data_IF_713484260807
#
_entry.id   IF_713484260807
#
_cell.length_a   1.000
_cell.length_b   1.000
_cell.length_c   1.000
_cell.angle_alpha   90.00
_cell.angle_beta   90.00
_cell.angle_gamma   90.00
#
_symmetry.space_group_name_H-M   'P 1'
#
loop_
_entity.id
_entity.type
_entity.pdbx_description
1 polymer ?
#
# COMPACT_ATOMS: atom_id res chain seq x y z
N UNK A 1 21.23 -29.68 2.49
CA UNK A 1 19.64 -29.81 2.23
C UNK A 1 19.33 -30.55 3.25
N UNK A 2 17.82 -29.90 3.79
CA UNK A 2 16.99 -30.79 4.90
C UNK A 2 15.99 -31.53 3.63
N UNK A 3 15.74 -32.68 4.26
CA UNK A 3 15.10 -33.37 3.40
C UNK A 3 13.66 -32.69 3.49
N UNK A 4 13.41 -32.50 1.66
CA UNK A 4 11.92 -31.59 1.40
C UNK A 4 11.23 -32.99 0.98
N UNK A 5 9.83 -33.21 1.62
CA UNK A 5 9.13 -34.20 1.52
C UNK A 5 8.61 -34.02 0.26
N UNK A 6 8.40 -35.29 -0.61
CA UNK A 6 7.94 -34.89 -1.88
C UNK A 6 6.29 -34.52 -1.82
N UNK A 7 5.61 -34.72 -1.26
CA UNK A 7 4.46 -33.62 -0.61
C UNK A 7 4.26 -32.05 -0.78
N UNK A 8 5.45 -31.74 -0.42
CA UNK A 8 5.57 -30.11 -0.08
C UNK A 8 5.85 -29.56 -1.30
N UNK A 9 7.19 -30.34 -2.04
CA UNK A 9 7.15 -30.38 -3.48
C UNK A 9 5.97 -30.13 -4.51
N UNK A 10 5.23 -31.03 -4.20
CA UNK A 10 4.21 -31.20 -5.27
C UNK A 10 3.25 -30.16 -4.89
N UNK A 11 2.85 -30.22 -3.74
CA UNK A 11 1.83 -29.16 -3.26
C UNK A 11 2.40 -27.64 -3.53
N UNK A 12 3.79 -27.28 -3.54
CA UNK A 12 4.28 -26.10 -3.93
C UNK A 12 4.20 -25.79 -5.07
N UNK A 13 4.40 -26.40 -5.99
CA UNK A 13 4.49 -26.22 -7.45
C UNK A 13 3.00 -25.90 -8.10
N UNK A 14 2.24 -27.01 -7.53
CA UNK A 14 0.68 -27.28 -7.68
C UNK A 14 -0.19 -25.86 -7.66
N UNK A 15 0.56 -25.15 -6.26
CA UNK A 15 -0.27 -23.78 -5.66
C UNK A 15 0.11 -22.56 -6.63
N UNK A 16 1.51 -22.46 -7.49
CA UNK A 16 2.36 -21.78 -8.20
C UNK A 16 1.42 -21.32 -9.72
N UNK A 17 1.45 -23.26 -9.70
CA UNK A 17 1.74 -23.29 -11.45
C UNK A 17 -0.08 -23.03 -11.84
N UNK A 18 -1.00 -24.09 -10.67
CA UNK A 18 -2.89 -23.85 -11.29
C UNK A 18 -3.29 -22.73 -11.43
N UNK A 19 -2.79 -21.32 -10.88
CA UNK A 19 -3.75 -20.29 -10.78
C UNK A 19 -3.54 -19.68 -12.13
N UNK A 20 -1.74 -19.93 -12.65
CA UNK A 20 -1.89 -19.64 -13.98
C UNK A 20 -2.39 -20.51 -15.06
N UNK A 21 -2.30 -21.59 -14.93
CA UNK A 21 -3.06 -22.23 -15.92
C UNK A 21 -4.07 -21.70 -15.88
N UNK A 22 -5.02 -22.09 -15.20
CA UNK A 22 -6.52 -21.25 -14.79
C UNK A 22 -6.83 -19.80 -15.68
N UNK A 23 -5.93 -19.05 -15.25
CA UNK A 23 -6.01 -17.86 -16.45
C UNK A 23 -5.75 -17.80 -17.41
N UNK A 24 -4.44 -18.63 -18.07
CA UNK A 24 -4.38 -19.23 -19.61
C UNK A 24 -5.65 -19.83 -20.45
N UNK A 25 -6.55 -20.97 -19.65
CA UNK A 25 -7.44 -21.30 -20.31
C UNK A 25 -9.07 -20.40 -20.06
N UNK A 26 -8.54 -18.92 -19.37
CA UNK A 26 -9.89 -18.28 -19.29
C UNK A 26 -9.77 -17.89 -20.83
N UNK A 27 -11.51 -16.66 -20.89
CA UNK A 27 -12.18 -16.18 -21.70
C UNK A 27 -11.67 -14.62 -21.47
N UNK A 28 -10.94 -13.92 -22.08
CA UNK A 28 -10.59 -12.34 -22.08
C UNK A 28 -11.54 -11.70 -22.68
N UNK A 29 -11.92 -11.05 -22.67
CA UNK A 29 -13.07 -9.76 -23.78
C UNK A 29 -12.36 -9.29 -24.65
N UNK A 30 -12.40 -8.99 -25.65
CA UNK A 30 -12.22 -8.02 -26.39
C UNK A 30 -12.32 -6.71 -26.13
N UNK A 31 -11.12 -6.33 -26.44
CA UNK A 31 -10.37 -4.79 -26.11
C UNK A 31 -9.48 -4.04 -27.12
N UNK A 32 -9.69 -2.44 -26.96
CA UNK A 32 -8.44 -2.40 -27.67
C UNK A 32 -6.97 -1.77 -26.59
N UNK A 33 -7.52 -1.71 -25.24
CA UNK A 33 -6.56 -1.95 -24.52
C UNK A 33 -6.77 -2.53 -23.18
N UNK A 34 -5.86 -2.87 -22.84
CA UNK A 34 -6.12 -4.35 -21.43
C UNK A 34 -5.06 -3.10 -20.69
N UNK A 35 -5.53 -2.31 -19.67
CA UNK A 35 -4.83 -1.99 -18.34
C UNK A 35 -4.62 -2.53 -17.03
N UNK A 36 -3.86 -3.43 -16.49
CA UNK A 36 -3.52 -3.65 -15.14
C UNK A 36 -3.20 -2.43 -14.25
N UNK A 37 -3.23 -3.18 -13.01
CA UNK A 37 -3.04 -2.05 -11.97
C UNK A 37 -2.22 -2.55 -10.99
N UNK A 38 -1.65 -3.70 -10.86
CA UNK A 38 -0.43 -4.76 -10.55
C UNK A 38 0.48 -5.29 -11.67
N UNK A 39 1.27 -6.45 -11.05
CA UNK A 39 1.98 -7.47 -11.66
C UNK A 39 1.07 -8.30 -10.67
N UNK A 40 1.98 -9.61 -11.51
CA UNK A 40 1.37 -10.81 -10.97
C UNK A 40 0.20 -11.59 -11.55
N UNK A 41 -0.69 -11.40 -11.27
CA UNK A 41 -2.02 -12.74 -11.88
C UNK A 41 -2.79 -11.71 -12.45
N UNK A 42 -2.92 -10.75 -12.06
CA UNK A 42 -3.82 -9.31 -12.74
C UNK A 42 -3.03 -8.70 -14.14
N UNK A 43 -1.84 -8.74 -13.67
CA UNK A 43 -1.27 -8.43 -15.15
C UNK A 43 -0.53 -9.57 -16.63
N UNK A 44 -0.89 -10.75 -15.61
CA UNK A 44 -0.21 -11.93 -16.23
C UNK A 44 -1.74 -11.78 -17.36
N UNK A 45 -3.09 -11.88 -17.09
CA UNK A 45 -4.57 -11.72 -17.57
C UNK A 45 -4.59 -10.67 -18.48
N UNK A 46 -3.93 -9.63 -18.19
CA UNK A 46 -3.95 -8.36 -19.13
C UNK A 46 -2.65 -8.57 -20.52
N UNK A 47 -1.77 -9.32 -20.11
CA UNK A 47 -0.58 -9.88 -21.05
C UNK A 47 -1.10 -10.70 -22.01
N UNK A 48 -2.67 -11.70 -21.28
CA UNK A 48 -2.97 -12.53 -22.13
C UNK A 48 -3.90 -11.92 -22.87
N UNK A 49 -4.84 -11.08 -22.40
CA UNK A 49 -5.83 -10.26 -23.76
C UNK A 49 -4.96 -9.79 -24.63
N UNK A 50 -3.85 -8.83 -24.18
CA UNK A 50 -3.48 -8.41 -25.18
C UNK A 50 -2.87 -9.14 -26.33
N UNK A 51 -2.17 -10.64 -25.94
CA UNK A 51 -1.56 -11.60 -26.87
C UNK A 51 -2.79 -11.80 -27.32
N UNK A 52 -3.97 -11.98 -27.13
CA UNK A 52 -4.95 -12.65 -28.30
C UNK A 52 -5.46 -11.62 -29.49
N UNK A 53 -5.26 -10.49 -28.19
CA UNK A 53 -6.17 -9.62 -29.15
C UNK A 53 -5.58 -8.71 -29.93
N UNK A 54 -4.17 -8.13 -29.98
CA UNK A 54 -3.42 -8.23 -30.53
C UNK A 54 -3.79 -6.05 -30.22
N UNK A 55 -3.73 -6.24 -28.51
CA UNK A 55 -3.93 -4.99 -28.50
C UNK A 55 -2.60 -4.97 -27.12
N UNK A 56 -2.40 -3.66 -27.15
CA UNK A 56 -1.45 -2.74 -25.99
C UNK A 56 -1.91 -3.20 -24.48
N UNK A 57 -0.68 -3.50 -23.80
CA UNK A 57 -1.04 -3.51 -22.32
C UNK A 57 -0.30 -2.32 -21.26
N UNK A 58 -1.29 -2.02 -20.59
CA UNK A 58 -0.82 -1.11 -19.51
C UNK A 58 -0.65 -1.68 -18.03
N UNK A 59 0.45 -1.22 -17.88
CA UNK A 59 0.32 -1.60 -16.23
C UNK A 59 0.78 -0.32 -15.66
N UNK A 60 -0.09 0.05 -14.47
CA UNK A 60 -0.03 0.82 -13.19
C UNK A 60 0.62 0.24 -11.88
N UNK A 61 1.46 0.53 -11.26
CA UNK A 61 2.38 0.05 -9.82
C UNK A 61 2.00 1.21 -9.03
N UNK A 62 0.63 1.38 -7.72
CA UNK A 62 0.37 2.36 -6.49
C UNK A 62 1.42 1.87 -5.91
N UNK A 63 1.96 0.84 -5.53
CA UNK A 63 3.09 0.23 -4.97
C UNK A 63 4.23 -1.16 -5.64
N UNK A 64 4.84 -1.28 -5.61
CA UNK A 64 5.73 -2.34 -6.37
C UNK A 64 5.48 -4.14 -5.61
N UNK A 65 4.11 -4.23 -6.20
CA UNK A 65 3.73 -5.57 -5.62
C UNK A 65 4.51 -6.62 -5.92
N UNK A 66 5.66 -6.90 -6.47
CA UNK A 66 6.89 -7.94 -6.60
C UNK A 66 7.61 -7.86 -4.68
N UNK A 67 7.94 -6.51 -4.30
CA UNK A 67 8.57 -6.36 -2.98
C UNK A 67 7.39 -6.60 -2.14
N UNK A 68 6.33 -6.33 -2.28
CA UNK A 68 4.72 -7.13 -1.51
C UNK A 68 5.00 -7.84 -0.92
N UNK A 69 4.50 -8.97 -2.05
CA UNK A 69 4.63 -10.39 -1.79
C UNK A 69 6.00 -10.87 -1.86
N UNK A 70 6.93 -10.76 -1.62
CA UNK A 70 8.44 -11.02 -0.93
C UNK A 70 8.24 -10.62 0.46
N UNK A 71 7.99 -9.68 1.68
CA UNK A 71 7.90 -9.11 2.13
C UNK A 71 6.82 -10.56 3.11
N UNK A 72 5.44 -10.57 2.35
CA UNK A 72 4.04 -11.45 2.85
C UNK A 72 5.38 -12.96 3.14
N UNK A 73 5.58 -13.47 2.24
CA UNK A 73 6.01 -14.80 1.83
C UNK A 73 7.26 -14.98 2.74
N UNK A 74 8.18 -13.96 3.12
CA UNK A 74 9.11 -14.23 3.83
C UNK A 74 8.31 -14.51 5.58
N UNK A 75 7.52 -13.37 6.07
CA UNK A 75 6.61 -14.06 7.09
C UNK A 75 5.48 -14.75 7.04
N UNK A 76 5.26 -15.57 6.18
CA UNK A 76 4.23 -16.35 5.99
C UNK A 76 4.46 -17.76 6.63
N UNK A 77 3.40 -17.77 7.47
CA UNK A 77 3.55 -19.40 8.45
C UNK A 77 3.29 -20.53 7.56
N UNK A 78 2.35 -20.75 6.39
CA UNK A 78 1.70 -20.96 5.48
C UNK A 78 3.22 -21.67 4.58
N UNK A 79 3.95 -21.04 4.51
CA UNK A 79 4.93 -21.32 3.50
C UNK A 79 5.92 -22.06 3.90
N UNK A 80 5.69 -23.50 3.64
CA UNK A 80 7.04 -23.84 4.22
C UNK A 80 8.57 -23.20 3.99
N UNK A 81 9.69 -23.34 4.96
CA UNK A 81 10.59 -22.35 4.64
C UNK A 81 11.09 -22.47 3.35
N UNK A 82 11.57 -23.88 3.16
CA UNK A 82 12.60 -24.03 2.08
C UNK A 82 12.48 -23.97 0.44
N UNK A 83 10.82 -23.55 0.41
CA UNK A 83 10.05 -23.12 -0.58
C UNK A 83 9.74 -21.05 -0.89
N UNK A 84 10.23 -20.65 0.46
CA UNK A 84 9.83 -19.50 0.46
C UNK A 84 11.03 -18.67 -0.91
N UNK A 85 11.91 -18.99 -0.87
CA UNK A 85 12.86 -18.46 -2.13
C UNK A 85 11.98 -18.81 -3.27
N UNK A 86 11.66 -19.98 -4.03
CA UNK A 86 10.81 -20.29 -4.97
C UNK A 86 9.99 -19.47 -5.13
N UNK A 87 8.82 -19.07 -4.29
CA UNK A 87 7.78 -18.29 -4.42
C UNK A 87 7.99 -16.94 -4.81
N UNK A 88 8.98 -16.63 -3.83
CA UNK A 88 9.47 -15.09 -3.97
C UNK A 88 9.80 -14.87 -5.94
N UNK A 89 10.76 -15.61 -6.39
CA UNK A 89 11.64 -16.18 -7.26
C UNK A 89 10.25 -15.98 -8.49
N UNK A 90 8.99 -16.91 -7.91
CA UNK A 90 8.11 -17.16 -9.19
C UNK A 90 7.49 -15.57 -9.44
N UNK A 91 7.08 -15.15 -8.07
CA UNK A 91 6.62 -13.24 -8.33
C UNK A 91 7.46 -12.60 -9.22
N UNK A 92 8.75 -12.63 -8.74
CA UNK A 92 9.89 -11.55 -9.71
C UNK A 92 9.43 -12.50 -11.39
N UNK A 93 9.59 -13.46 -11.83
CA UNK A 93 9.79 -14.05 -13.21
C UNK A 93 8.36 -13.63 -13.57
N UNK A 94 7.35 -13.60 -12.90
CA UNK A 94 5.60 -13.05 -13.51
C UNK A 94 6.15 -11.51 -13.63
N UNK A 95 6.96 -10.55 -12.76
CA UNK A 95 6.69 -9.36 -13.13
C UNK A 95 7.58 -8.61 -14.23
N UNK A 96 8.62 -9.60 -13.88
CA UNK A 96 9.44 -9.51 -15.27
C UNK A 96 8.65 -9.66 -16.73
N UNK A 97 8.23 -10.40 -16.86
CA UNK A 97 7.64 -11.35 -17.98
C UNK A 97 6.43 -10.34 -18.40
N UNK A 98 5.81 -9.36 -17.38
CA UNK A 98 4.44 -8.36 -17.25
C UNK A 98 5.19 -6.87 -17.60
N UNK A 99 6.36 -6.98 -17.45
CA UNK A 99 7.26 -5.85 -17.89
C UNK A 99 7.87 -5.81 -19.07
N UNK A 100 8.09 -6.99 -19.48
CA UNK A 100 8.66 -7.40 -20.90
C UNK A 100 7.84 -6.73 -21.83
N UNK A 101 6.35 -7.46 -21.75
CA UNK A 101 4.99 -7.18 -22.35
C UNK A 101 4.14 -6.21 -22.77
N UNK A 102 4.16 -5.15 -21.37
CA UNK A 102 3.61 -4.22 -21.25
C UNK A 102 4.05 -2.97 -22.15
N UNK A 103 3.94 -2.24 -22.62
CA UNK A 103 3.51 -1.17 -23.99
C UNK A 103 3.84 -0.07 -23.28
N UNK A 104 3.38 0.28 -21.69
CA UNK A 104 3.82 1.49 -20.91
C UNK A 104 3.59 0.71 -19.59
N UNK A 105 4.56 1.37 -18.25
CA UNK A 105 4.31 0.82 -17.50
C UNK A 105 4.24 1.84 -16.44
N UNK A 106 3.81 2.91 -15.61
CA UNK A 106 3.67 3.50 -15.04
C UNK A 106 3.40 3.69 -13.16
N UNK A 107 4.16 4.15 -12.78
CA UNK A 107 4.21 4.66 -10.96
C UNK A 107 3.93 5.67 -10.34
N UNK A 108 3.92 5.75 -9.09
CA UNK A 108 3.14 7.18 -8.63
C UNK A 108 4.81 7.92 -8.09
N UNK A 109 6.14 7.44 -8.14
CA UNK A 109 6.65 8.51 -7.99
C UNK A 109 8.48 7.77 -8.38
N UNK A 110 9.35 8.51 -8.36
CA UNK A 110 10.21 8.35 -9.10
C UNK A 110 10.90 7.09 -8.02
N UNK A 111 11.14 6.97 -7.17
CA UNK A 111 11.91 5.20 -6.27
C UNK A 111 11.08 4.65 -6.62
N UNK A 112 9.68 4.76 -7.05
CA UNK A 112 9.28 3.53 -7.50
C UNK A 112 9.45 2.60 -9.27
N UNK A 113 9.73 4.37 -9.52
CA UNK A 113 10.17 4.13 -11.25
C UNK A 113 11.23 3.03 -11.31
N UNK A 114 12.62 3.51 -10.26
CA UNK A 114 13.82 2.80 -10.11
C UNK A 114 13.72 1.77 -9.84
N UNK A 115 12.76 1.03 -8.89
CA UNK A 115 12.66 -0.02 -8.33
C UNK A 115 12.35 -1.26 -9.68
N UNK A 116 11.47 -0.69 -10.91
CA UNK A 116 10.42 -1.36 -11.52
C UNK A 116 11.59 -1.55 -12.49
N UNK A 117 12.84 -0.81 -13.36
CA UNK A 117 13.72 -0.52 -13.60
C UNK A 117 14.89 -1.94 -13.16
N UNK A 118 15.37 -1.60 -12.08
CA UNK A 118 16.16 -2.52 -10.95
C UNK A 118 15.80 -3.95 -11.16
N UNK A 119 14.07 -4.16 -11.72
CA UNK A 119 13.46 -5.41 -11.01
C UNK A 119 13.03 -5.82 -12.99
N UNK A 120 13.95 -5.42 -13.82
CA UNK A 120 14.32 -5.71 -15.37
C UNK A 120 13.14 -4.87 -16.46
N UNK A 121 12.48 -3.85 -15.82
CA UNK A 121 11.68 -3.29 -16.67
C UNK A 121 12.25 -2.12 -17.73
N UNK A 122 12.39 -2.35 -19.11
CA UNK A 122 13.01 -1.27 -19.91
C UNK A 122 12.61 0.07 -19.27
N UNK A 123 14.03 1.07 -19.00
CA UNK A 123 13.90 2.24 -18.66
C UNK A 123 12.97 3.64 -19.18
N UNK A 124 12.88 3.22 -20.71
CA UNK A 124 12.01 4.21 -22.00
C UNK A 124 10.44 4.06 -21.54
N UNK A 125 10.00 2.69 -21.18
CA UNK A 125 8.65 2.04 -20.98
C UNK A 125 8.20 2.85 -19.78
N UNK A 126 8.82 2.98 -18.61
CA UNK A 126 8.58 3.81 -17.36
C UNK A 126 8.19 5.14 -17.48
N UNK A 127 7.16 4.89 -16.83
CA UNK A 127 6.70 6.76 -16.68
C UNK A 127 6.32 6.86 -15.42
N UNK A 128 6.53 7.71 -14.86
CA UNK A 128 6.40 8.44 -13.27
C UNK A 128 4.50 9.36 -14.11
N UNK A 129 3.59 8.73 -12.82
CA UNK A 129 2.42 9.24 -13.20
C UNK A 129 1.58 9.77 -11.72
N UNK A 130 2.07 10.70 -10.67
CA UNK A 130 1.61 11.11 -9.70
C UNK A 130 0.35 11.05 -9.29
N UNK A 131 0.04 10.43 -8.39
CA UNK A 131 -1.60 10.53 -7.90
C UNK A 131 -2.19 11.89 -7.70
N UNK A 132 -3.36 11.89 -7.75
CA UNK A 132 -3.75 13.64 -8.22
C UNK A 132 -5.16 13.42 -6.62
N UNK A 133 -5.54 14.67 -6.16
CA UNK A 133 -6.70 14.86 -5.58
C UNK A 133 -7.75 16.04 -5.97
N UNK A 134 -8.90 15.95 -5.85
CA UNK A 134 -10.02 16.78 -6.33
C UNK A 134 -9.62 17.96 -5.40
N UNK A 135 -8.43 19.08 -5.99
CA UNK A 135 -8.41 20.49 -5.73
C UNK A 135 -9.33 21.19 -5.34
N UNK A 136 -10.74 20.73 -6.04
CA UNK A 136 -11.60 21.95 -5.61
C UNK A 136 -12.07 21.63 -4.50
N UNK A 137 -12.38 20.43 -4.01
CA UNK A 137 -12.68 20.42 -2.49
C UNK A 137 -11.48 21.18 -1.21
N UNK A 138 -10.65 20.96 -1.73
CA UNK A 138 -9.69 21.11 -0.16
C UNK A 138 -9.42 22.74 -1.33
N UNK A 139 -9.31 23.83 -2.00
CA UNK A 139 -8.34 24.68 -1.97
C UNK A 139 -9.45 25.86 -1.00
N UNK A 140 -10.14 25.71 -0.78
CA UNK A 140 -11.35 26.47 0.09
C UNK A 140 -11.66 26.33 1.40
N UNK A 141 -10.73 25.58 1.91
CA UNK A 141 -10.82 24.74 3.44
C UNK A 141 -11.01 26.20 4.65
N UNK A 142 -11.38 26.99 5.41
CA UNK A 142 -11.31 28.32 5.98
C UNK A 142 -10.02 27.25 6.88
N UNK A 143 -9.07 28.09 7.38
CA UNK A 143 -8.08 28.33 8.10
C UNK A 143 -9.08 28.25 9.26
N UNK A 144 -8.46 27.30 10.57
CA UNK A 144 -8.82 27.09 12.14
C UNK A 144 -9.07 28.34 12.69
N UNK A 145 -10.24 29.01 13.49
CA UNK A 145 -10.03 29.96 14.11
C UNK A 145 -9.15 30.00 15.53
N UNK A 146 -8.60 30.63 16.01
CA UNK A 146 -7.50 30.70 17.04
C UNK A 146 -8.56 31.11 18.17
N UNK A 147 -8.05 29.28 18.92
CA UNK A 147 -9.02 28.70 20.05
C UNK A 147 -7.98 28.98 21.48
N UNK A 148 -6.81 29.56 21.31
CA UNK A 148 -5.36 28.97 22.29
C UNK A 148 -5.42 27.42 21.68
N UNK A 149 -5.88 26.46 21.18
CA UNK A 149 -5.28 25.66 21.48
C UNK A 149 -4.57 24.99 20.03
N UNK A 150 -3.73 23.96 20.34
CA UNK A 150 -3.12 23.45 19.07
C UNK A 150 -3.76 22.21 18.83
N UNK A 151 -4.21 22.26 17.45
CA UNK A 151 -4.83 20.76 16.61
C UNK A 151 -3.87 20.24 15.53
N UNK A 152 -3.24 19.03 16.12
CA UNK A 152 -2.72 18.14 15.25
C UNK A 152 -4.08 16.68 14.51
N UNK A 153 -3.56 16.71 13.35
CA UNK A 153 -4.25 15.63 12.47
C UNK A 153 -3.71 14.78 11.89
N UNK A 154 -4.33 13.75 12.19
CA UNK A 154 -3.83 12.11 11.50
C UNK A 154 -4.66 11.44 10.47
N UNK A 155 -4.51 11.80 9.36
CA UNK A 155 -5.64 11.29 8.25
C UNK A 155 -5.57 9.73 8.05
N UNK A 156 -5.72 8.91 8.65
CA UNK A 156 -5.02 7.40 8.89
C UNK A 156 -5.79 6.15 9.37
N UNK A 157 -5.89 5.05 8.61
CA UNK A 157 -6.65 3.86 9.32
C UNK A 157 -5.55 3.28 10.11
N UNK A 158 -6.08 2.63 11.40
CA UNK A 158 -5.86 1.86 12.32
C UNK A 158 -5.13 0.31 11.79
N UNK A 159 -4.10 0.76 11.47
CA UNK A 159 -3.07 -1.26 11.18
C UNK A 159 -1.92 -0.37 11.41
N UNK A 160 -1.18 -1.19 11.56
CA UNK A 160 0.48 -1.64 12.02
C UNK A 160 1.19 -0.59 10.76
N UNK A 161 1.52 -0.99 9.44
CA UNK A 161 1.78 -0.24 8.98
C UNK A 161 1.86 1.13 9.07
N UNK A 162 0.79 1.77 9.66
CA UNK A 162 0.52 3.46 9.79
C UNK A 162 1.45 4.09 10.94
N UNK A 163 1.64 2.77 11.65
CA UNK A 163 2.44 3.27 13.22
C UNK A 163 2.28 4.11 14.54
N UNK A 164 0.99 4.00 14.40
CA UNK A 164 0.21 4.41 15.21
C UNK A 164 0.64 4.80 16.87
N UNK A 165 1.20 3.73 17.07
CA UNK A 165 2.45 3.94 18.27
C UNK A 165 3.33 4.93 18.25
N UNK A 166 4.14 4.91 17.79
CA UNK A 166 5.10 5.93 17.14
C UNK A 166 4.19 7.56 17.18
N UNK A 167 3.46 7.64 16.85
CA UNK A 167 2.64 9.02 16.53
C UNK A 167 2.13 9.03 18.34
N UNK A 168 1.41 8.62 19.15
CA UNK A 168 1.35 8.24 20.26
C UNK A 168 2.52 8.76 21.28
N UNK A 169 3.30 7.67 21.32
CA UNK A 169 4.55 7.94 22.38
C UNK A 169 5.20 9.92 21.78
N UNK A 170 5.28 10.25 20.00
CA UNK A 170 5.40 11.52 19.86
C UNK A 170 4.74 12.47 20.34
N UNK A 171 3.41 12.13 20.54
CA UNK A 171 2.50 13.37 20.95
C UNK A 171 2.63 13.22 22.86
N UNK A 172 2.91 12.12 23.12
CA UNK A 172 2.87 11.99 25.03
C UNK A 172 3.71 12.96 25.42
N UNK A 173 5.15 13.08 24.54
CA UNK A 173 6.23 13.56 24.70
C UNK A 173 6.26 15.48 24.72
N UNK A 174 5.39 15.55 23.52
CA UNK A 174 4.62 17.16 23.26
C UNK A 174 3.88 17.60 24.04
N UNK A 175 2.72 16.60 24.47
CA UNK A 175 1.51 17.27 25.44
C UNK A 175 2.52 17.34 26.92
N UNK A 176 3.36 16.82 27.24
CA UNK A 176 4.22 17.33 28.29
C UNK A 176 4.95 18.93 28.79
N UNK A 177 5.05 19.04 27.13
CA UNK A 177 5.78 20.50 27.26
C UNK A 177 4.76 21.21 26.47
N UNK A 178 3.51 21.11 26.06
CA UNK A 178 2.69 21.89 25.47
C UNK A 178 1.05 21.55 25.72
N UNK A 179 0.86 21.99 26.94
CA UNK A 179 -0.70 21.72 27.76
C UNK A 179 -1.44 21.76 27.00
N UNK A 180 -1.82 23.19 25.75
CA UNK A 180 -2.67 23.04 25.30
C UNK A 180 -2.86 22.79 23.47
N UNK A 181 -2.28 20.91 23.44
CA UNK A 181 -2.35 20.74 22.04
C UNK A 181 -2.95 19.75 21.80
N UNK A 182 -3.88 19.13 20.74
CA UNK A 182 -4.88 17.84 20.75
C UNK A 182 -4.09 17.46 19.59
N UNK A 183 -3.98 15.96 19.42
CA UNK A 183 -4.15 14.93 18.58
C UNK A 183 -5.45 14.15 18.30
N UNK A 184 -5.51 14.21 16.83
CA UNK A 184 -7.15 13.88 16.46
C UNK A 184 -6.26 13.42 15.54
N UNK A 185 -7.57 11.65 15.66
CA UNK A 185 -6.65 10.58 14.69
C UNK A 185 -7.76 9.93 13.70
N UNK A 186 -7.90 10.21 12.29
CA UNK A 186 -9.38 9.76 11.74
C UNK A 186 -8.81 9.26 10.74
N UNK A 187 -9.99 7.71 10.81
CA UNK A 187 -9.80 6.93 10.17
C UNK A 187 -10.57 5.56 10.64
N UNK A 188 -10.83 4.78 10.00
CA UNK A 188 -11.45 3.33 10.34
C UNK A 188 -10.54 2.16 11.24
N UNK A 189 -10.87 1.81 11.73
CA UNK A 189 -10.09 0.52 12.13
C UNK A 189 -9.73 -0.73 10.91
N UNK A 190 -8.86 -0.73 10.59
CA UNK A 190 -8.44 -2.12 9.86
C UNK A 190 -7.61 -3.37 10.40
N UNK A 191 -7.04 -3.08 11.58
CA UNK A 191 -6.86 -4.06 12.34
C UNK A 191 -7.21 -4.35 13.76
N UNK A 192 -8.35 -4.51 14.20
CA UNK A 192 -9.04 -4.78 15.47
C UNK A 192 -8.12 -5.05 17.07
N UNK A 193 -6.62 -6.06 16.63
CA UNK A 193 -5.88 -6.04 17.76
C UNK A 193 -5.04 -5.24 17.72
N UNK A 194 -4.57 -4.84 16.54
CA UNK A 194 -3.32 -3.26 16.59
C UNK A 194 -4.35 -1.93 16.85
N UNK A 195 -5.40 -1.59 16.76
CA UNK A 195 -6.62 -1.00 17.36
C UNK A 195 -6.67 -0.89 18.93
N UNK A 196 -6.69 -2.14 19.37
CA UNK A 196 -7.05 -2.61 20.54
C UNK A 196 -5.53 -2.11 21.51
N UNK A 197 -4.67 -2.57 21.02
CA UNK A 197 -2.98 -2.02 21.50
C UNK A 197 -3.01 -0.40 21.60
N UNK A 198 -2.98 -0.04 20.32
CA UNK A 198 -3.06 1.43 20.41
C UNK A 198 -3.99 2.38 21.50
N UNK A 199 -5.11 2.01 21.75
CA UNK A 199 -6.10 2.42 22.87
C UNK A 199 -5.66 2.25 24.06
N UNK A 200 -4.77 0.93 24.68
CA UNK A 200 -4.52 0.40 25.62
C UNK A 200 -3.47 1.39 26.05
N UNK A 201 -2.24 1.97 25.42
CA UNK A 201 -1.70 2.51 25.20
C UNK A 201 -1.99 3.78 25.41
N UNK A 202 -2.71 4.71 24.86
CA UNK A 202 -3.69 5.62 25.32
C UNK A 202 -3.72 6.10 26.64
N UNK A 203 -4.25 4.68 27.10
CA UNK A 203 -4.88 4.68 28.26
C UNK A 203 -3.79 4.39 29.56
N UNK A 204 -2.88 3.64 29.32
CA UNK A 204 -1.42 3.71 29.89
C UNK A 204 -0.72 5.01 30.35
N UNK A 205 -0.79 6.15 28.74
CA UNK A 205 -0.15 7.06 29.14
C UNK A 205 -0.61 8.06 29.77
N UNK A 206 -2.12 8.23 29.99
CA UNK A 206 -3.31 8.87 30.58
C UNK A 206 -3.12 10.14 29.77
N UNK A 207 -3.68 10.21 28.09
CA UNK A 207 -3.21 11.17 27.14
C UNK A 207 -4.66 11.68 27.02
N UNK A 208 -5.32 12.60 27.65
CA UNK A 208 -6.71 13.09 27.54
C UNK A 208 -7.11 13.98 26.17
N UNK A 209 -6.01 14.43 25.79
CA UNK A 209 -6.00 15.20 24.29
C UNK A 209 -5.82 14.76 23.07
N UNK A 210 -5.62 13.22 23.48
CA UNK A 210 -5.75 12.79 21.92
C UNK A 210 -7.36 12.03 21.76
N UNK A 211 -7.40 12.14 20.74
CA UNK A 211 -8.72 12.00 20.32
C UNK A 211 -9.07 11.06 18.64
N UNK A 212 -9.49 9.52 19.29
CA UNK A 212 -10.06 8.75 17.83
C UNK A 212 -11.24 9.22 17.23
N UNK A 213 -11.47 9.71 16.32
CA UNK A 213 -12.56 10.53 15.34
C UNK A 213 -13.44 9.06 14.92
N UNK A 214 -12.87 8.07 14.55
CA UNK A 214 -13.42 7.33 13.67
C UNK A 214 -13.36 7.65 12.02
N UNK A 215 -14.31 7.39 11.16
CA UNK A 215 -14.27 7.59 10.29
C UNK A 215 -15.29 9.49 10.16
N UNK A 216 -14.95 10.27 9.29
CA UNK A 216 -15.20 11.57 9.03
C UNK A 216 -15.13 11.91 7.47
N UNK A 217 -15.71 13.26 7.91
CA UNK A 217 -15.50 13.75 6.29
C UNK A 217 -14.28 14.83 6.30
N UNK A 218 -13.38 14.17 6.02
CA UNK A 218 -11.76 14.72 6.35
C UNK A 218 -12.01 16.55 6.13
N UNK A 219 -12.45 17.17 5.31
CA UNK A 219 -12.74 18.26 4.33
C UNK A 219 -13.05 19.12 5.56
N UNK A 220 -14.26 18.59 6.07
CA UNK A 220 -14.82 19.63 7.22
C UNK A 220 -14.28 19.45 8.36
N UNK A 221 -13.65 18.10 8.84
CA UNK A 221 -12.89 18.18 9.70
C UNK A 221 -11.52 19.11 9.63
N UNK A 222 -10.51 19.34 8.62
CA UNK A 222 -9.25 20.21 8.81
C UNK A 222 -9.94 21.00 8.72
N UNK A 223 -10.76 21.52 9.17
CA UNK A 223 -11.38 23.28 9.33
C UNK A 223 -11.01 23.21 11.09
N UNK A 224 -10.48 22.24 11.52
CA UNK A 224 -10.49 21.83 12.56
C UNK A 224 -9.01 22.29 13.29
N UNK A 225 -7.92 22.02 12.38
CA UNK A 225 -6.82 21.46 12.61
C UNK A 225 -5.82 22.57 11.99
N UNK A 226 -4.38 22.58 12.81
CA UNK A 226 -3.67 23.44 12.54
C UNK A 226 -2.91 22.67 11.27
N UNK A 227 -2.39 22.04 11.44
CA UNK A 227 -1.36 20.87 10.76
C UNK A 227 -1.88 19.20 10.71
N UNK A 228 -0.64 18.92 9.81
CA UNK A 228 -1.07 17.02 9.69
C UNK A 228 -0.07 16.17 9.52
N UNK A 229 -0.10 15.24 10.65
CA UNK A 229 1.43 15.00 10.80
C UNK A 229 1.07 13.11 10.35
N UNK A 230 1.84 12.57 9.76
CA UNK A 230 1.94 10.96 9.12
C UNK A 230 3.10 10.16 9.69
N UNK A 231 3.14 9.19 10.52
CA UNK A 231 4.58 8.72 10.16
C UNK A 231 4.57 7.19 10.28
N UNK A 232 3.85 6.91 9.23
CA UNK A 232 3.86 5.51 8.25
C UNK A 232 5.29 4.78 8.26
N UNK A 233 5.30 3.54 8.31
CA UNK A 233 6.58 3.15 8.29
C UNK A 233 7.39 3.13 6.33
N UNK A 234 5.85 2.95 5.59
CA UNK A 234 6.34 3.20 4.21
C UNK A 234 4.76 3.82 3.96
N UNK A 235 4.94 4.24 2.92
CA UNK A 235 4.16 4.80 2.01
C UNK A 235 4.92 4.92 0.80
N UNK A 236 3.97 4.95 -0.60
CA UNK A 236 4.70 5.44 -1.75
C UNK A 236 4.14 7.07 -1.77
N UNK A 237 3.07 7.05 -2.30
CA UNK A 237 2.38 8.90 -2.28
C UNK A 237 0.90 8.84 -1.28
N UNK A 238 1.17 9.23 -0.18
CA UNK A 238 0.01 9.37 0.68
C UNK A 238 -1.00 10.32 0.04
N UNK A 239 -2.21 9.94 0.09
CA UNK A 239 -3.18 10.88 -0.42
C UNK A 239 -3.59 11.79 0.70
N UNK A 240 -3.03 11.33 2.03
CA UNK A 240 -3.52 12.19 2.89
C UNK A 240 -2.63 13.52 2.97
N UNK A 241 -1.47 13.41 2.61
CA UNK A 241 -0.44 15.34 2.38
C UNK A 241 -0.30 15.62 1.34
N UNK A 242 -1.36 14.78 0.19
CA UNK A 242 -1.29 15.87 -1.23
C UNK A 242 -2.36 16.25 -1.02
#
# INVERSE_FOLDING_TARGET
YPYVAYADAFHTMRSMLLPVLYLLTGRVPKADVYHAISTGYGGLLACLGGSLNHAPVLLTEHGIYTREREEEIIRAEWVVPSFKSRWIRFFYMLSEEIYRRAFRVSSLFYNARRTQIEMGCDAEKCIVIPNGVQYERFCNIPLKQEDGWVDIGAVVRLAPIKDIKTMIYAFFELASRMPNVRLHIMGGVDDEDYAKECYALVEQLQLKNLIFTGRVDVVQYMQKLDFTILTSISEGQPLSVL
#
